data_IF_770840204123
#
_entry.id   IF_770840204123
#
_cell.length_a   1.000
_cell.length_b   1.000
_cell.length_c   1.000
_cell.angle_alpha   90.00
_cell.angle_beta   90.00
_cell.angle_gamma   90.00
#
_symmetry.space_group_name_H-M   'P 1'
#
loop_
_entity.id
_entity.type
_entity.pdbx_description
1 polymer ?
#
# COMPACT_ATOMS: atom_id res chain seq x y z
N UNK A 1 -25.41 14.41 28.95
CA UNK A 1 -25.13 13.35 28.56
C UNK A 1 -23.18 13.94 28.28
N UNK A 2 -22.60 13.74 29.26
CA UNK A 2 -20.91 13.62 29.10
C UNK A 2 -20.67 12.72 28.28
N UNK A 3 -20.23 12.96 26.82
CA UNK A 3 -19.24 11.98 26.41
C UNK A 3 -17.62 12.79 27.12
N UNK A 4 -17.47 12.11 27.43
CA UNK A 4 -16.09 11.39 27.85
C UNK A 4 -15.49 11.13 26.64
N UNK A 5 -14.55 11.66 25.79
CA UNK A 5 -13.91 12.07 24.50
C UNK A 5 -12.33 11.02 25.05
N UNK A 6 -12.61 10.27 25.54
CA UNK A 6 -11.65 9.00 25.96
C UNK A 6 -10.42 8.48 24.68
N UNK A 7 -9.54 9.15 25.07
CA UNK A 7 -8.19 8.68 23.66
C UNK A 7 -8.14 7.07 23.84
N UNK A 8 -8.96 6.40 24.18
CA UNK A 8 -8.75 5.04 24.14
C UNK A 8 -9.24 3.98 23.16
N UNK A 9 -10.34 4.89 22.40
CA UNK A 9 -11.37 4.33 21.69
C UNK A 9 -11.11 3.95 20.59
N UNK A 10 -10.10 4.72 19.69
CA UNK A 10 -9.89 4.21 18.28
C UNK A 10 -9.48 2.81 17.98
N UNK A 11 -8.72 2.31 18.72
CA UNK A 11 -8.79 0.66 18.61
C UNK A 11 -9.60 -0.19 18.38
N UNK A 12 -11.20 -0.35 18.72
CA UNK A 12 -12.66 -0.85 18.72
C UNK A 12 -13.33 -0.03 17.53
N UNK A 13 -13.42 1.00 17.37
CA UNK A 13 -14.26 1.55 16.09
C UNK A 13 -13.10 0.92 14.94
N UNK A 14 -12.02 0.83 14.67
CA UNK A 14 -11.18 0.80 13.75
C UNK A 14 -11.45 -0.94 13.45
N UNK A 15 -11.93 -2.11 14.56
CA UNK A 15 -12.04 -2.94 14.32
C UNK A 15 -13.35 -3.49 13.86
N UNK A 16 -14.18 -2.63 14.43
CA UNK A 16 -15.75 -2.56 13.52
C UNK A 16 -15.82 -2.19 12.13
N UNK A 17 -15.28 -1.24 11.99
CA UNK A 17 -14.75 -0.76 10.53
C UNK A 17 -14.39 -1.77 10.02
N UNK A 18 -13.04 -2.75 10.33
CA UNK A 18 -12.69 -3.53 9.49
C UNK A 18 -13.35 -4.26 9.14
N UNK A 19 -14.33 -4.87 10.12
CA UNK A 19 -14.89 -6.09 9.91
C UNK A 19 -16.44 -5.75 9.19
N UNK A 20 -16.83 -4.81 9.45
CA UNK A 20 -17.92 -4.42 8.05
C UNK A 20 -17.82 -4.17 7.09
N UNK A 21 -16.23 -4.05 6.74
CA UNK A 21 -15.36 -3.62 5.34
C UNK A 21 -15.11 -4.97 4.91
N UNK A 22 -15.08 -6.13 5.75
CA UNK A 22 -14.89 -7.13 5.00
C UNK A 22 -16.61 -8.23 4.71
N UNK A 23 -17.47 -7.86 5.28
CA UNK A 23 -18.66 -8.34 5.18
C UNK A 23 -19.29 -7.75 4.13
N UNK A 24 -19.57 -5.84 3.74
CA UNK A 24 -19.96 -5.25 2.59
C UNK A 24 -18.85 -6.08 1.26
N UNK A 25 -17.63 -6.09 1.23
CA UNK A 25 -16.41 -6.37 0.39
C UNK A 25 -16.46 -7.89 0.40
N UNK A 26 -16.82 -8.70 0.88
CA UNK A 26 -17.52 -10.40 0.47
C UNK A 26 -17.45 -10.60 -0.93
N UNK A 27 -18.70 -10.15 -1.21
CA UNK A 27 -18.96 -9.91 -2.66
C UNK A 27 -17.99 -9.36 -3.49
N UNK A 28 -17.56 -8.81 -3.65
CA UNK A 28 -16.39 -8.05 -4.32
C UNK A 28 -15.31 -8.62 -4.97
N UNK A 29 -15.34 -8.07 -6.05
CA UNK A 29 -13.62 -8.33 -6.76
C UNK A 29 -12.28 -8.05 -6.44
N UNK A 30 -11.07 -8.58 -6.55
CA UNK A 30 -9.96 -8.40 -6.43
C UNK A 30 -9.95 -6.98 -7.10
N UNK A 31 -10.23 -6.91 -8.64
CA UNK A 31 -10.15 -5.54 -8.88
C UNK A 31 -11.10 -4.10 -8.40
N UNK A 32 -11.84 -4.25 -7.59
CA UNK A 32 -12.71 -3.87 -6.96
C UNK A 32 -11.81 -3.38 -5.49
N UNK A 33 -11.48 -4.39 -4.77
CA UNK A 33 -10.79 -3.92 -4.07
C UNK A 33 -9.31 -3.05 -4.07
N UNK A 34 -8.86 -3.46 -5.41
CA UNK A 34 -7.45 -2.99 -5.78
C UNK A 34 -8.00 -1.34 -6.41
N UNK A 35 -9.06 -0.94 -6.92
CA UNK A 35 -9.72 0.53 -7.08
C UNK A 35 -9.80 1.36 -5.86
N UNK A 36 -10.43 0.42 -4.76
CA UNK A 36 -10.98 1.49 -3.85
C UNK A 36 -9.39 1.89 -3.10
N UNK A 37 -8.42 1.05 -2.70
CA UNK A 37 -6.87 1.37 -2.27
C UNK A 37 -6.25 2.34 -3.13
N UNK A 38 -6.24 2.11 -4.31
CA UNK A 38 -6.02 2.99 -5.66
C UNK A 38 -6.48 4.72 -5.71
N UNK A 39 -8.04 4.42 -5.30
CA UNK A 39 -8.41 6.05 -5.17
C UNK A 39 -7.95 6.66 -3.88
N UNK A 40 -8.00 5.70 -2.66
CA UNK A 40 -7.25 6.27 -1.48
C UNK A 40 -6.02 7.04 -1.57
N UNK A 41 -4.92 6.08 -2.48
CA UNK A 41 -3.80 6.74 -2.75
C UNK A 41 -3.77 7.88 -3.56
N UNK A 42 -4.88 8.13 -4.78
CA UNK A 42 -4.91 8.84 -5.59
C UNK A 42 -5.33 10.16 -4.75
N UNK A 43 -6.14 10.21 -3.89
CA UNK A 43 -6.72 11.35 -3.05
C UNK A 43 -5.27 11.75 -1.91
N UNK A 44 -4.65 10.77 -1.52
CA UNK A 44 -3.91 11.05 -0.55
C UNK A 44 -2.25 11.65 -1.65
N UNK A 45 -2.01 11.80 -2.36
CA UNK A 45 -1.00 11.82 -3.54
C UNK A 45 -0.03 10.35 -3.15
N UNK A 46 -0.08 9.77 -2.17
CA UNK A 46 0.91 8.99 -1.45
C UNK A 46 0.29 7.86 -1.40
N UNK A 47 1.44 6.93 -0.94
CA UNK A 47 0.87 5.06 -0.68
C UNK A 47 0.30 5.36 0.53
N UNK A 48 -1.19 4.70 0.61
CA UNK A 48 -2.08 4.43 1.72
C UNK A 48 -1.11 3.54 2.90
N UNK A 49 -1.60 3.91 3.93
CA UNK A 49 -0.37 2.81 5.39
C UNK A 49 -2.08 2.58 5.76
N UNK A 50 -1.15 1.77 6.44
CA UNK A 50 -2.38 0.01 7.47
C UNK A 50 -3.11 1.09 7.99
N UNK A 51 -2.91 2.53 7.89
CA UNK A 51 -3.79 3.42 9.17
C UNK A 51 -4.77 4.00 8.85
N UNK A 52 -4.70 4.46 6.98
CA UNK A 52 -5.02 5.38 6.62
C UNK A 52 -6.24 4.63 5.51
N UNK A 53 -6.17 2.86 5.04
CA UNK A 53 -7.01 1.96 4.53
C UNK A 53 -8.08 1.08 5.74
N UNK A 54 -8.45 1.37 5.82
CA UNK A 54 -9.86 0.63 6.26
C UNK A 54 -10.15 -0.73 5.27
N UNK A 55 -10.43 -1.69 6.40
CA UNK A 55 -10.05 -3.37 5.53
C UNK A 55 -8.97 -3.46 5.23
N UNK A 56 -7.79 -3.33 5.65
CA UNK A 56 -6.65 -3.06 5.11
C UNK A 56 -6.24 -4.90 5.43
N UNK A 57 -6.71 -5.24 6.73
CA UNK A 57 -6.40 -6.89 6.86
C UNK A 57 -6.98 -7.24 6.11
N UNK A 58 -8.19 -7.32 5.79
CA UNK A 58 -8.79 -8.12 4.86
C UNK A 58 -8.44 -8.48 3.57
N UNK A 59 -8.19 -6.58 2.77
CA UNK A 59 -7.32 -6.51 1.63
C UNK A 59 -6.42 -7.35 1.42
N UNK A 60 -5.50 -7.72 2.55
CA UNK A 60 -4.66 -7.72 2.63
C UNK A 60 -4.43 -9.71 2.77
N UNK A 61 -4.86 -10.36 3.56
CA UNK A 61 -5.74 -11.59 3.14
C UNK A 61 -5.99 -12.11 1.60
N UNK A 62 -7.06 -11.26 0.99
CA UNK A 62 -7.58 -11.82 0.31
C UNK A 62 -6.84 -11.66 -1.46
N UNK A 63 -6.07 -10.09 -1.10
CA UNK A 63 -5.07 -10.36 -2.64
C UNK A 63 -3.47 -10.12 -2.12
N UNK A 64 -3.32 -10.65 -1.02
CA UNK A 64 -1.94 -10.85 -0.62
C UNK A 64 -1.03 -9.82 -0.47
N UNK A 65 -0.11 -9.42 -0.79
CA UNK A 65 1.02 -9.17 0.16
C UNK A 65 0.65 -7.53 -0.59
N UNK A 66 0.73 -6.53 0.71
CA UNK A 66 0.54 -4.77 0.71
C UNK A 66 1.19 -4.23 -0.33
N UNK A 67 2.75 -4.35 -0.70
CA UNK A 67 4.21 -3.99 -1.36
C UNK A 67 2.97 -4.53 -3.01
N UNK A 68 2.57 -5.62 -3.06
CA UNK A 68 2.36 -6.42 -4.19
C UNK A 68 1.06 -5.77 -5.18
N UNK A 69 0.77 -5.06 -3.88
CA UNK A 69 -0.71 -4.61 -4.80
C UNK A 69 -0.84 -3.16 -4.91
N UNK A 70 0.42 -2.85 -4.29
CA UNK A 70 1.05 -1.19 -4.39
C UNK A 70 1.77 -1.13 -5.79
N UNK A 71 2.09 -2.40 -6.48
CA UNK A 71 2.69 -2.79 -7.58
C UNK A 71 1.86 -2.83 -8.75
N UNK A 72 0.89 -3.40 -8.35
CA UNK A 72 -0.48 -3.76 -9.42
C UNK A 72 -1.03 -2.36 -9.66
N UNK A 73 -1.09 -1.28 -8.58
CA UNK A 73 -2.23 0.33 -8.61
C UNK A 73 -0.74 1.02 -9.38
N UNK A 74 0.29 0.68 -9.56
CA UNK A 74 1.31 1.61 -10.50
C UNK A 74 1.69 2.49 -9.48
N UNK A 75 1.78 1.74 -7.86
CA UNK A 75 2.09 2.97 -7.12
C UNK A 75 3.54 2.89 -6.54
N UNK A 76 3.74 2.01 -7.26
CA UNK A 76 5.52 1.26 -6.12
C UNK A 76 6.13 0.69 -8.06
N UNK A 77 7.17 1.04 -8.07
CA UNK A 77 7.84 0.35 -9.14
C UNK A 77 8.40 -1.27 -8.88
N UNK A 78 7.88 -2.27 -9.48
CA UNK A 78 8.04 -3.04 -9.90
C UNK A 78 9.59 -3.44 -8.84
N UNK A 79 9.65 -4.46 -7.92
CA UNK A 79 11.49 -4.41 -8.04
C UNK A 79 12.56 -5.21 -8.64
N UNK A 80 11.52 -5.60 -10.26
CA UNK A 80 12.78 -5.69 -11.21
C UNK A 80 13.57 -4.38 -12.23
N UNK A 81 12.72 -3.36 -12.13
CA UNK A 81 13.43 -2.24 -12.81
C UNK A 81 14.13 -1.40 -11.81
N UNK A 82 13.71 -1.40 -10.41
CA UNK A 82 14.91 -0.85 -9.36
C UNK A 82 16.18 -1.62 -9.30
N UNK A 83 16.26 -3.30 -9.66
CA UNK A 83 17.35 -3.91 -9.36
C UNK A 83 17.98 -3.39 -10.80
N UNK A 84 17.20 -3.21 -11.96
CA UNK A 84 17.75 -2.79 -13.47
C UNK A 84 18.41 -1.89 -13.73
N UNK A 85 17.79 -0.59 -12.72
CA UNK A 85 18.03 0.80 -12.10
C UNK A 85 19.95 1.10 -11.67
N UNK A 86 19.67 0.10 -10.41
CA UNK A 86 20.67 0.21 -9.91
C UNK A 86 22.40 -0.48 -10.23
N UNK A 87 21.75 -1.69 -11.16
CA UNK A 87 23.07 -2.34 -12.10
C UNK A 87 23.38 -1.36 -13.23
N UNK A 88 22.53 -0.71 -13.74
CA UNK A 88 22.87 0.19 -14.83
C UNK A 88 23.99 1.71 -13.58
N UNK A 89 23.60 2.27 -12.58
CA UNK A 89 24.20 3.11 -12.20
C UNK A 89 25.22 2.44 -11.93
N UNK A 90 25.48 1.33 -11.28
CA UNK A 90 26.80 0.67 -10.82
C UNK A 90 28.10 0.37 -12.11
N UNK A 91 27.22 -0.08 -13.19
CA UNK A 91 28.24 0.04 -14.35
C UNK A 91 28.40 1.50 -15.31
N UNK A 92 27.41 2.07 -14.81
CA UNK A 92 28.50 3.41 -15.69
C UNK A 92 29.74 4.07 -14.51
N UNK A 93 29.48 3.81 -12.73
CA UNK A 93 30.16 4.40 -12.00
C UNK A 93 31.71 3.90 -12.15
N UNK A 94 31.90 1.92 -12.55
CA UNK A 94 32.65 1.42 -13.01
C UNK A 94 33.26 2.15 -14.55
N UNK A 95 32.68 2.61 -15.44
CA UNK A 95 33.36 2.89 -16.23
C UNK A 95 33.66 4.28 -16.47
N UNK A 96 33.57 4.89 -15.58
CA UNK A 96 34.27 6.01 -15.44
C UNK A 96 35.11 6.85 -14.65
N UNK A 97 35.88 4.99 -13.85
CA UNK A 97 36.75 5.01 -12.73
C UNK A 97 38.23 4.67 -14.03
N UNK A 98 37.85 3.90 -15.01
CA UNK A 98 38.74 3.27 -15.72
C UNK A 98 39.33 3.86 -16.88
N UNK A 99 39.00 5.51 -17.04
CA UNK A 99 39.71 6.14 -18.11
C UNK A 99 40.29 7.24 -17.08
N UNK A 100 40.75 7.06 -16.36
CA UNK A 100 41.16 7.73 -15.42
C UNK A 100 42.97 7.18 -15.04
N UNK A 101 43.45 6.68 -15.89
CA UNK A 101 44.62 5.64 -15.91
C UNK A 101 45.31 5.90 -16.47
#
# INVERSE_FOLDING_TARGET
>A
MNHSINPRSNADERSQLEDEFARQHASDTDEQLLSYVGSIASKLGRKPTKEETIGYRYIKSRLGNWPGIMVKLGLLEPKSVRRERVRRSIADKQKGRSKKN
#
